data_IF_105219604884
#
_entry.id   IF_105219604884
#
_cell.length_a   1.000
_cell.length_b   1.000
_cell.length_c   1.000
_cell.angle_alpha   90.00
_cell.angle_beta   90.00
_cell.angle_gamma   90.00
#
_symmetry.space_group_name_H-M   'P 1'
#
loop_
_entity.id
_entity.type
_entity.pdbx_description
1 polymer ?
#
# COMPACT_ATOMS: atom_id res chain seq x y z
N UNK A 1 -23.08 -16.84 -25.90
CA UNK A 1 -22.11 -17.26 -26.72
C UNK A 1 -21.11 -16.49 -25.67
N UNK A 2 -19.79 -17.45 -25.34
CA UNK A 2 -19.05 -17.25 -24.25
C UNK A 2 -17.88 -16.44 -25.71
N UNK A 3 -17.12 -15.60 -24.91
CA UNK A 3 -16.01 -14.83 -25.50
C UNK A 3 -14.90 -16.07 -25.46
N UNK A 4 -14.25 -16.24 -26.17
CA UNK A 4 -12.55 -16.63 -26.61
C UNK A 4 -11.75 -16.59 -25.33
N UNK A 5 -10.88 -17.23 -24.73
CA UNK A 5 -10.01 -16.79 -23.60
C UNK A 5 -9.25 -15.36 -24.20
N UNK A 6 -8.88 -15.06 -25.81
CA UNK A 6 -7.61 -13.98 -26.19
C UNK A 6 -8.34 -12.86 -26.14
N UNK A 7 -10.07 -13.28 -26.63
CA UNK A 7 -10.69 -11.78 -26.44
C UNK A 7 -11.10 -11.44 -25.20
N UNK A 8 -11.39 -12.42 -24.69
CA UNK A 8 -11.76 -11.65 -22.77
C UNK A 8 -10.65 -11.18 -22.33
N UNK A 9 -9.28 -11.81 -22.62
CA UNK A 9 -7.53 -10.85 -22.57
C UNK A 9 -8.03 -9.33 -22.64
N UNK A 10 -8.15 -9.23 -24.64
CA UNK A 10 -8.46 -7.95 -24.94
C UNK A 10 -9.50 -7.30 -24.45
N UNK A 11 -10.83 -7.68 -24.37
CA UNK A 11 -11.76 -6.54 -23.92
C UNK A 11 -11.20 -6.05 -21.99
N UNK A 12 -10.32 -6.91 -21.35
CA UNK A 12 -10.22 -6.55 -19.95
C UNK A 12 -8.80 -5.60 -20.23
N UNK A 13 -8.10 -5.60 -21.01
CA UNK A 13 -6.87 -4.78 -20.99
C UNK A 13 -7.36 -3.56 -22.11
N UNK A 14 -8.45 -3.12 -23.06
CA UNK A 14 -9.10 -2.00 -23.60
C UNK A 14 -9.81 -1.76 -22.42
N UNK A 15 -10.75 -2.38 -21.62
CA UNK A 15 -11.64 -1.78 -19.82
C UNK A 15 -10.42 -0.93 -19.17
N UNK A 16 -9.26 -1.69 -18.51
CA UNK A 16 -8.33 -0.89 -17.76
C UNK A 16 -7.69 0.29 -18.19
N UNK A 17 -7.58 0.22 -19.50
CA UNK A 17 -7.05 1.74 -20.78
C UNK A 17 -7.84 2.69 -20.49
N UNK A 18 -9.26 2.27 -21.28
CA UNK A 18 -10.71 2.97 -20.87
C UNK A 18 -10.54 3.83 -18.97
N UNK A 19 -10.62 2.81 -18.33
CA UNK A 19 -11.00 3.57 -17.27
C UNK A 19 -9.41 4.36 -16.77
N UNK A 20 -8.33 3.99 -17.02
CA UNK A 20 -6.93 4.37 -16.80
C UNK A 20 -6.95 6.26 -17.42
N UNK A 21 -7.61 6.24 -19.02
CA UNK A 21 -7.48 7.37 -19.25
C UNK A 21 -8.68 7.91 -18.65
N UNK A 22 -9.67 7.67 -18.58
CA UNK A 22 -10.81 8.77 -17.79
C UNK A 22 -10.38 9.15 -16.89
N UNK A 23 -9.61 8.55 -15.34
CA UNK A 23 -9.22 9.27 -14.35
C UNK A 23 -7.71 10.08 -14.38
N UNK A 24 -6.93 10.27 -15.55
CA UNK A 24 -6.00 10.46 -15.78
C UNK A 24 -6.82 11.94 -16.05
N UNK A 25 -7.73 12.04 -16.85
CA UNK A 25 -8.36 13.22 -17.48
C UNK A 25 -9.13 14.23 -16.50
N UNK A 26 -9.89 13.14 -15.54
CA UNK A 26 -10.12 13.66 -14.15
C UNK A 26 -9.27 14.83 -13.35
N UNK A 27 -8.16 13.97 -13.40
CA UNK A 27 -6.93 14.59 -12.48
C UNK A 27 -6.40 15.74 -13.16
N UNK A 28 -6.49 15.86 -14.65
CA UNK A 28 -5.97 16.63 -15.80
C UNK A 28 -6.92 17.98 -14.84
N UNK A 29 -8.17 17.56 -15.15
CA UNK A 29 -9.26 18.64 -14.92
C UNK A 29 -9.38 19.21 -13.43
N UNK A 30 -8.96 18.51 -12.61
CA UNK A 30 -8.77 19.28 -11.34
C UNK A 30 -7.84 20.10 -11.24
N UNK A 31 -6.60 19.39 -11.52
CA UNK A 31 -5.09 20.08 -11.40
C UNK A 31 -5.31 21.72 -12.27
N UNK A 32 -6.10 21.46 -13.40
CA UNK A 32 -5.89 22.59 -14.34
C UNK A 32 -7.22 23.78 -13.10
N UNK A 33 -8.63 22.72 -12.51
CA UNK A 33 -8.96 24.04 -11.61
C UNK A 33 -8.19 24.19 -10.43
N UNK A 34 -7.73 23.80 -9.72
CA UNK A 34 -7.05 23.79 -8.81
C UNK A 34 -6.01 25.08 -9.18
N UNK A 35 -4.92 24.70 -10.08
CA UNK A 35 -3.79 26.14 -10.81
C UNK A 35 -4.71 27.26 -11.46
N UNK A 36 -5.67 27.58 -11.74
CA UNK A 36 -6.90 28.66 -12.30
C UNK A 36 -7.50 29.04 -10.77
N UNK A 37 -7.13 28.21 -9.76
CA UNK A 37 -7.98 28.94 -8.53
C UNK A 37 -6.65 29.36 -7.43
N UNK A 38 -5.39 29.04 -7.45
CA UNK A 38 -4.98 28.91 -6.58
C UNK A 38 -3.43 29.39 -7.31
N UNK A 39 -2.81 30.11 -6.38
CA UNK A 39 -1.09 30.11 -7.02
C UNK A 39 -0.33 30.15 -5.12
N UNK A 40 0.17 29.49 -5.07
CA UNK A 40 0.71 29.12 -3.42
C UNK A 40 1.50 29.91 -2.99
N UNK A 41 2.52 30.66 -4.28
CA UNK A 41 2.88 31.63 -3.61
C UNK A 41 2.59 33.61 -3.89
N UNK A 42 1.02 33.13 -3.94
CA UNK A 42 0.36 34.38 -3.82
C UNK A 42 0.72 35.15 -2.33
N UNK A 43 1.15 36.32 -1.90
CA UNK A 43 0.87 37.04 -1.27
C UNK A 43 -0.28 37.58 -0.34
N UNK A 44 -0.44 37.23 0.68
CA UNK A 44 -1.36 37.35 2.15
C UNK A 44 -1.09 39.28 2.40
N UNK A 45 -2.28 39.65 2.36
CA UNK A 45 -1.90 41.05 3.96
C UNK A 45 -1.51 40.59 4.94
N UNK A 46 -0.57 41.43 5.87
CA UNK A 46 0.07 41.09 6.64
C UNK A 46 -0.79 40.82 8.43
N UNK A 47 -0.79 40.05 9.13
CA UNK A 47 -1.45 40.24 10.46
C UNK A 47 -1.41 41.68 10.84
N UNK A 48 -2.75 42.34 11.50
CA UNK A 48 -2.43 43.78 11.89
C UNK A 48 -3.03 44.57 10.99
N UNK A 49 -3.25 44.36 9.40
CA UNK A 49 -3.88 45.25 8.09
C UNK A 49 -5.42 45.07 7.96
N UNK A 50 -5.87 45.81 7.46
CA UNK A 50 -7.49 46.22 7.54
C UNK A 50 -7.79 45.05 6.63
N UNK A 51 -6.93 44.50 5.99
CA UNK A 51 -7.60 43.01 5.00
C UNK A 51 -6.79 41.85 5.90
N UNK A 52 -5.80 41.73 6.64
CA UNK A 52 -5.04 40.84 7.39
C UNK A 52 -5.91 39.20 6.92
N UNK A 53 -4.95 38.38 6.33
CA UNK A 53 -6.01 37.20 5.85
C UNK A 53 -6.55 37.24 4.61
N UNK A 54 -6.39 38.14 3.78
CA UNK A 54 -7.08 38.18 2.62
C UNK A 54 -6.10 37.77 1.67
N UNK A 55 -6.35 37.94 0.48
CA UNK A 55 -5.19 37.71 -0.74
C UNK A 55 -4.96 39.32 -0.93
N UNK A 56 -3.85 39.59 -0.99
CA UNK A 56 -3.65 40.78 -1.63
C UNK A 56 -3.88 41.13 -3.06
N UNK A 57 -4.78 42.10 -3.41
CA UNK A 57 -4.82 42.54 -4.94
C UNK A 57 -4.47 43.45 -5.22
N UNK A 58 -3.96 42.47 -6.18
CA UNK A 58 -3.25 43.69 -7.77
C UNK A 58 -1.57 43.17 -8.69
N UNK A 59 -1.99 42.95 -9.75
CA UNK A 59 -0.61 43.71 -10.65
C UNK A 59 0.26 42.85 -10.89
N UNK A 60 0.37 42.31 -11.97
CA UNK A 60 1.00 41.79 -13.36
C UNK A 60 2.42 41.68 -12.51
N UNK A 61 3.54 40.49 -12.88
CA UNK A 61 4.72 40.54 -12.52
C UNK A 61 5.57 39.98 -11.71
N UNK A 62 5.96 39.00 -11.61
CA UNK A 62 7.46 38.58 -11.84
C UNK A 62 7.64 37.33 -11.53
N UNK A 63 7.23 36.01 -12.05
CA UNK A 63 7.47 34.67 -11.24
C UNK A 63 8.79 34.17 -10.88
N UNK A 64 9.20 34.37 -9.60
CA UNK A 64 10.25 33.23 -8.86
C UNK A 64 9.87 32.26 -8.48
N UNK A 65 10.57 31.17 -9.42
CA UNK A 65 10.14 29.46 -9.13
C UNK A 65 10.13 29.02 -7.77
N UNK A 66 8.82 29.02 -7.48
CA UNK A 66 9.12 27.96 -6.18
C UNK A 66 8.01 27.07 -6.83
N UNK A 67 8.96 25.81 -7.03
CA UNK A 67 7.87 24.72 -7.03
C UNK A 67 7.23 24.18 -6.41
N UNK A 68 5.60 25.16 -6.17
CA UNK A 68 4.42 23.98 -5.40
C UNK A 68 3.72 23.51 -6.60
N UNK A 69 4.24 22.16 -6.77
CA UNK A 69 2.98 21.33 -7.43
C UNK A 69 2.05 20.32 -6.64
N UNK A 70 0.60 20.58 -7.08
CA UNK A 70 0.17 19.60 -7.12
C UNK A 70 0.38 18.55 -7.94
N UNK A 71 0.84 17.30 -7.50
CA UNK A 71 1.38 16.28 -8.17
C UNK A 71 0.65 15.41 -8.80
N UNK A 72 0.37 15.19 -9.66
CA UNK A 72 -0.49 13.84 -10.37
C UNK A 72 0.59 13.27 -10.51
N UNK A 73 0.53 11.66 -9.90
CA UNK A 73 1.87 10.36 -10.36
C UNK A 73 0.97 8.65 -10.92
N UNK A 74 1.53 8.71 -11.58
CA UNK A 74 1.01 7.44 -11.66
C UNK A 74 1.63 6.17 -11.53
N UNK A 75 1.44 5.26 -11.32
CA UNK A 75 2.46 4.04 -11.02
C UNK A 75 1.57 2.60 -11.65
N UNK A 76 2.69 2.12 -12.55
CA UNK A 76 1.83 0.61 -13.03
C UNK A 76 3.07 -0.12 -12.23
N UNK A 77 2.23 -1.33 -11.76
CA UNK A 77 2.56 -2.57 -10.87
C UNK A 77 2.84 -3.40 -11.74
N UNK A 78 3.96 -4.29 -11.06
CA UNK A 78 3.86 -5.91 -11.71
C UNK A 78 2.90 -6.96 -12.16
N UNK A 79 1.47 -6.50 -11.60
CA UNK A 79 0.07 -7.67 -11.76
C UNK A 79 -0.48 -6.31 -13.05
N UNK A 80 -0.41 -5.50 -12.96
CA UNK A 80 -1.02 -4.63 -14.53
C UNK A 80 -1.64 -4.01 -13.32
N UNK A 81 -1.42 -3.39 -12.80
CA UNK A 81 -2.54 -2.24 -12.07
C UNK A 81 -2.10 -0.89 -12.21
N UNK A 82 -2.81 -0.10 -12.56
CA UNK A 82 -2.18 1.27 -12.31
C UNK A 82 -3.02 2.26 -10.78
N UNK A 83 -1.89 2.40 -10.17
CA UNK A 83 -2.43 3.61 -9.47
C UNK A 83 -1.79 5.02 -9.74
N UNK A 84 -2.81 5.50 -9.75
CA UNK A 84 -2.58 7.22 -10.26
C UNK A 84 -3.22 7.74 -8.47
N UNK A 85 -2.24 8.48 -8.19
CA UNK A 85 -1.78 9.22 -6.57
C UNK A 85 -1.98 10.73 -7.16
N UNK A 86 -2.78 11.22 -6.20
CA UNK A 86 -3.08 13.34 -5.60
C UNK A 86 -2.99 13.70 -4.59
N UNK A 87 -2.18 14.72 -4.25
CA UNK A 87 -2.05 15.42 -2.94
C UNK A 87 -2.27 16.51 -3.30
N UNK A 88 -3.12 16.85 -2.25
CA UNK A 88 -3.63 18.25 -2.35
C UNK A 88 -3.48 18.70 -1.25
N UNK A 89 -2.27 19.74 -1.56
CA UNK A 89 -1.64 20.04 -0.16
C UNK A 89 -2.14 21.49 0.45
N UNK A 90 -3.25 22.49 0.10
CA UNK A 90 -3.64 23.95 0.38
C UNK A 90 -5.08 23.91 0.59
N UNK A 91 -6.09 22.62 1.18
CA UNK A 91 -7.35 23.50 1.47
C UNK A 91 -7.99 22.48 2.76
N UNK A 92 -7.77 22.91 4.14
CA UNK A 92 -8.68 22.28 4.97
C UNK A 92 -9.68 22.41 4.98
N UNK A 93 -10.87 22.94 3.64
CA UNK A 93 -11.73 22.49 3.35
C UNK A 93 -12.33 21.37 2.70
N UNK A 94 -11.34 20.58 2.38
CA UNK A 94 -11.71 19.38 0.93
C UNK A 94 -11.82 18.51 2.44
N UNK A 95 -12.48 17.37 2.43
CA UNK A 95 -12.55 15.82 2.85
C UNK A 95 -11.40 14.77 3.03
N UNK A 96 -10.25 15.18 2.22
CA UNK A 96 -8.88 14.53 2.09
C UNK A 96 -8.30 15.19 1.42
N UNK A 97 -6.85 14.91 1.81
CA UNK A 97 -5.68 15.61 1.78
C UNK A 97 -4.91 14.83 0.82
N UNK A 98 -4.78 13.57 0.69
CA UNK A 98 -4.34 12.76 -0.33
C UNK A 98 -5.56 11.36 -1.23
N UNK A 99 -5.32 11.50 -2.13
CA UNK A 99 -6.29 10.63 -2.34
C UNK A 99 -5.33 9.32 -3.84
N UNK A 100 -5.78 8.24 -3.60
CA UNK A 100 -4.98 7.16 -4.85
C UNK A 100 -5.93 6.60 -5.11
N UNK A 101 -6.13 6.62 -6.55
CA UNK A 101 -7.05 5.27 -7.39
C UNK A 101 -6.38 4.19 -8.06
N UNK A 102 -6.79 3.48 -7.51
CA UNK A 102 -6.70 1.96 -7.87
C UNK A 102 -7.04 1.23 -9.04
N UNK A 103 -6.84 1.09 -10.33
CA UNK A 103 -7.62 0.40 -11.51
C UNK A 103 -6.33 -1.15 -11.58
N UNK A 104 -7.47 -1.60 -11.59
CA UNK A 104 -7.01 -3.26 -11.25
C UNK A 104 -6.64 -3.68 -12.85
N UNK A 105 -6.16 -4.82 -13.48
CA UNK A 105 -5.71 -4.88 -14.46
C UNK A 105 -7.07 -5.65 -15.31
N UNK A 106 -8.32 -5.83 -14.37
CA UNK A 106 -9.41 -5.89 -15.27
C UNK A 106 -10.22 -5.01 -15.29
N UNK A 107 -10.19 -3.88 -14.86
CA UNK A 107 -10.41 -2.18 -15.06
C UNK A 107 -11.10 -1.91 -13.73
N UNK A 108 -11.66 -2.87 -12.93
CA UNK A 108 -12.13 -2.47 -11.48
C UNK A 108 -11.36 -1.36 -10.77
N UNK A 109 -11.78 -0.29 -10.02
CA UNK A 109 -11.37 0.97 -9.99
C UNK A 109 -12.12 0.70 -8.21
N UNK A 110 -10.77 1.17 -7.32
CA UNK A 110 -11.04 1.29 -6.12
C UNK A 110 -10.38 2.97 -5.52
N UNK A 111 -10.93 3.44 -4.58
CA UNK A 111 -10.27 5.09 -4.35
C UNK A 111 -10.05 4.75 -2.76
N UNK A 112 -8.70 5.41 -2.83
CA UNK A 112 -8.53 5.45 -1.23
C UNK A 112 -8.62 7.05 -0.99
N UNK A 113 -8.96 7.28 -0.13
CA UNK A 113 -8.93 8.86 0.20
C UNK A 113 -8.38 9.03 1.84
N UNK A 114 -7.26 9.59 1.80
CA UNK A 114 -6.95 10.27 3.07
C UNK A 114 -6.99 11.29 3.59
N UNK A 115 -7.16 11.42 4.87
CA UNK A 115 -7.30 12.92 5.90
C UNK A 115 -6.55 12.77 6.93
N UNK A 116 -5.66 12.93 6.93
CA UNK A 116 -4.53 13.06 7.95
C UNK A 116 -4.01 11.01 8.29
N UNK A 117 -4.87 10.94 9.06
CA UNK A 117 -4.70 9.38 9.66
C UNK A 117 -5.96 8.65 9.21
N UNK A 118 -6.85 9.46 8.50
CA UNK A 118 -7.86 8.83 8.75
C UNK A 118 -8.09 8.26 6.76
N UNK A 119 -8.37 6.88 6.75
CA UNK A 119 -8.53 6.27 5.42
C UNK A 119 -9.76 6.12 5.14
N UNK A 120 -10.22 6.53 4.03
CA UNK A 120 -11.67 6.34 3.37
C UNK A 120 -11.78 5.43 1.95
N UNK A 121 -12.20 4.17 1.89
CA UNK A 121 -11.82 3.22 0.79
C UNK A 121 -13.27 3.51 0.40
N UNK A 122 -13.52 3.60 -1.44
CA UNK A 122 -14.59 3.15 -1.85
C UNK A 122 -14.62 2.68 -3.63
N UNK A 123 -15.70 2.15 -3.78
CA UNK A 123 -15.87 1.61 -4.80
C UNK A 123 -15.80 2.83 -6.20
N UNK A 124 -14.66 2.67 -6.67
CA UNK A 124 -14.58 3.77 -7.83
C UNK A 124 -15.11 3.94 -9.28
N UNK A 125 -16.71 2.65 -8.71
CA UNK A 125 -17.79 3.23 -9.87
C UNK A 125 -18.81 4.03 -9.38
N UNK A 126 -19.21 2.93 -7.93
CA UNK A 126 -20.59 3.54 -7.46
C UNK A 126 -20.43 4.57 -6.18
N UNK A 127 -19.33 4.53 -5.70
CA UNK A 127 -18.62 5.87 -4.72
C UNK A 127 -18.98 4.92 -3.37
N UNK A 128 -19.72 4.12 -3.74
CA UNK A 128 -19.87 3.23 -1.69
C UNK A 128 -19.08 3.44 -1.28
N UNK A 129 -18.82 3.55 0.00
CA UNK A 129 -17.88 2.99 1.04
C UNK A 129 -17.77 1.85 1.09
N UNK A 130 -16.56 0.90 1.12
CA UNK A 130 -15.72 0.07 1.47
C UNK A 130 -15.19 -0.42 2.94
N UNK A 131 -14.77 0.43 3.11
CA UNK A 131 -14.05 0.63 4.06
C UNK A 131 -13.83 2.01 5.17
N UNK A 132 -13.93 1.96 6.20
CA UNK A 132 -13.25 3.31 7.30
C UNK A 132 -12.40 3.49 8.27
N UNK A 133 -10.93 3.58 8.00
CA UNK A 133 -10.11 3.37 9.33
C UNK A 133 -9.50 4.63 9.66
N UNK A 134 -8.97 4.49 10.94
CA UNK A 134 -8.01 5.65 11.40
C UNK A 134 -6.91 5.01 11.81
N UNK A 135 -5.82 5.17 11.22
CA UNK A 135 -4.48 4.85 12.01
C UNK A 135 -4.30 5.36 13.30
N UNK A 136 -3.98 4.20 14.74
CA UNK A 136 -3.69 4.98 15.80
C UNK A 136 -2.68 4.58 16.52
N UNK A 137 -1.64 4.95 16.89
CA UNK A 137 -0.31 4.41 17.18
C UNK A 137 -0.27 3.07 16.56
N UNK A 138 0.13 3.11 15.07
CA UNK A 138 -0.01 1.90 14.29
C UNK A 138 -0.81 1.01 14.01
N UNK A 139 -1.88 1.13 14.87
CA UNK A 139 -2.77 0.24 14.24
C UNK A 139 -4.24 0.94 13.59
N UNK A 140 -4.64 0.15 12.87
CA UNK A 140 -5.82 0.84 12.12
C UNK A 140 -7.12 0.30 13.09
N UNK A 141 -8.02 1.36 13.59
CA UNK A 141 -9.65 1.24 14.20
C UNK A 141 -10.14 1.43 12.87
N UNK A 142 -11.27 0.58 13.20
CA UNK A 142 -12.59 0.68 12.24
C UNK A 142 -13.31 1.97 12.62
N UNK A 143 -13.82 3.07 11.86
CA UNK A 143 -14.66 4.32 12.04
C UNK A 143 -16.05 3.50 11.22
N UNK A 144 -17.15 3.95 12.24
CA UNK A 144 -18.84 4.14 12.13
C UNK A 144 -18.74 4.94 10.33
N UNK A 145 -19.26 4.40 9.31
CA UNK A 145 -19.90 5.32 8.72
C UNK A 145 -21.56 4.85 8.15
N UNK A 146 -22.18 6.51 8.25
CA UNK A 146 -23.20 5.71 7.69
C UNK A 146 -23.70 5.08 6.01
N UNK A 147 -23.99 4.19 5.99
CA UNK A 147 -24.28 3.03 5.09
C UNK A 147 -25.32 3.44 4.35
N UNK A 148 -26.11 3.93 3.02
CA UNK A 148 -27.49 4.18 2.55
C UNK A 148 -28.02 2.69 2.53
N UNK A 149 -29.04 2.39 3.15
CA UNK A 149 -30.17 1.29 2.61
C UNK A 149 -30.68 0.84 1.57
N UNK A 150 -29.89 -0.46 1.06
CA UNK A 150 -30.11 -1.07 0.27
C UNK A 150 -28.63 -1.53 -0.68
N UNK A 151 -27.42 -1.63 0.22
CA UNK A 151 -26.12 -2.44 -1.13
C UNK A 151 -26.40 -3.11 -0.33
N UNK A 152 -26.74 -4.07 0.05
CA UNK A 152 -26.44 -5.42 0.50
C UNK A 152 -25.69 -6.69 -0.30
N UNK A 153 -26.44 -6.54 -1.52
CA UNK A 153 -25.58 -7.74 -2.42
C UNK A 153 -24.40 -7.66 -2.97
N UNK A 154 -24.01 -6.16 -3.53
CA UNK A 154 -22.69 -6.05 -3.72
C UNK A 154 -21.46 -5.89 -2.70
N UNK A 155 -22.11 -6.43 -1.80
CA UNK A 155 -21.31 -5.88 -0.33
C UNK A 155 -19.85 -7.56 0.19
N UNK A 156 -20.17 -8.48 -1.39
CA UNK A 156 -19.62 -10.12 -1.09
C UNK A 156 -18.87 -9.76 -2.25
N UNK A 157 -18.85 -9.32 -3.22
CA UNK A 157 -17.39 -9.13 -4.69
C UNK A 157 -16.31 -8.15 -4.31
N UNK A 158 -16.46 -7.36 -3.02
CA UNK A 158 -15.89 -6.55 -2.40
C UNK A 158 -14.79 -6.35 -2.14
N UNK A 159 -14.87 -7.21 -0.97
CA UNK A 159 -13.43 -7.51 -0.42
C UNK A 159 -12.30 -7.81 -0.99
N UNK A 160 -12.18 -8.93 -1.93
CA UNK A 160 -10.93 -9.44 -2.22
C UNK A 160 -10.48 -8.75 -3.14
N UNK A 161 -11.61 -7.58 -4.07
CA UNK A 161 -10.91 -6.29 -4.73
C UNK A 161 -10.58 -5.60 -4.38
N UNK A 162 -11.02 -5.49 -2.85
CA UNK A 162 -10.48 -4.04 -1.94
C UNK A 162 -9.23 -4.68 -1.77
N UNK A 163 -8.55 -5.65 -1.25
CA UNK A 163 -7.37 -6.27 -1.07
C UNK A 163 -6.30 -6.27 -1.65
N UNK A 164 -6.87 -6.67 -3.31
CA UNK A 164 -5.90 -6.34 -4.39
C UNK A 164 -5.54 -4.88 -4.72
N UNK A 165 -6.58 -4.09 -4.37
CA UNK A 165 -6.34 -2.79 -4.95
C UNK A 165 -5.47 -2.17 -3.35
N UNK A 166 -5.65 -2.63 -2.33
CA UNK A 166 -4.60 -2.14 -1.47
C UNK A 166 -3.49 -3.12 -1.11
N UNK A 167 -3.23 -4.01 -2.05
CA UNK A 167 -2.46 -4.50 -2.01
C UNK A 167 -1.15 -3.90 -3.48
N UNK A 168 -1.48 -3.81 -4.33
CA UNK A 168 -1.44 -2.67 -5.46
C UNK A 168 -1.14 -1.10 -5.28
N UNK A 169 -1.69 -0.97 -4.08
CA UNK A 169 -1.51 0.28 -3.54
C UNK A 169 -0.16 0.10 -2.41
N UNK A 170 0.06 -0.61 -1.69
CA UNK A 170 1.25 -0.93 -1.03
C UNK A 170 2.31 -0.78 -2.15
N UNK A 171 2.31 -2.07 -3.11
CA UNK A 171 3.48 -1.72 -4.46
C UNK A 171 3.99 -0.27 -4.66
N UNK A 172 2.91 -0.08 -5.14
CA UNK A 172 2.82 1.58 -5.52
C UNK A 172 3.95 2.67 -4.73
N UNK A 173 3.25 2.21 -3.74
CA UNK A 173 3.83 3.21 -2.24
C UNK A 173 5.12 2.67 -1.97
N UNK A 174 5.58 1.26 -2.34
CA UNK A 174 6.69 1.03 -1.42
C UNK A 174 8.04 1.18 -2.33
N UNK A 175 7.75 1.49 -3.55
CA UNK A 175 9.25 2.12 -4.60
C UNK A 175 9.00 3.65 -4.38
N UNK A 176 8.20 4.20 -3.71
CA UNK A 176 8.48 5.81 -3.48
C UNK A 176 10.00 5.78 -2.11
N UNK A 177 10.81 6.40 -3.09
CA UNK A 177 12.00 6.87 -2.03
C UNK A 177 11.27 8.19 -1.11
N UNK A 178 10.49 7.96 -0.06
CA UNK A 178 10.06 8.73 0.84
C UNK A 178 10.79 9.42 1.88
N UNK A 179 11.18 10.69 2.09
CA UNK A 179 11.50 10.68 3.25
C UNK A 179 10.36 10.58 4.33
N UNK A 180 9.17 10.68 3.65
CA UNK A 180 8.08 10.79 4.88
C UNK A 180 7.48 9.36 5.15
N UNK A 181 8.15 8.22 5.61
CA UNK A 181 7.94 6.79 5.81
C UNK A 181 8.18 5.65 5.10
N UNK A 182 8.05 4.26 5.37
CA UNK A 182 7.42 3.35 4.81
C UNK A 182 6.19 2.99 4.67
N UNK A 183 5.97 2.30 3.50
CA UNK A 183 4.48 1.90 3.53
C UNK A 183 4.05 0.93 3.80
N UNK A 184 2.69 0.38 4.38
CA UNK A 184 2.46 -0.50 4.90
C UNK A 184 0.51 -0.43 4.29
N UNK A 185 0.98 -2.16 4.57
CA UNK A 185 -0.94 -2.76 4.34
C UNK A 185 -1.06 -2.69 5.88
N UNK A 186 -2.18 -3.01 6.70
CA UNK A 186 -2.41 -3.34 7.20
C UNK A 186 -4.13 -3.88 7.05
N UNK A 187 -4.67 -5.21 8.02
CA UNK A 187 -5.69 -5.83 7.89
C UNK A 187 -5.67 -6.64 9.06
N UNK A 188 -7.18 -7.06 9.44
CA UNK A 188 -7.52 -7.79 10.49
C UNK A 188 -6.91 -9.23 9.93
N UNK A 189 -6.84 -10.16 10.64
CA UNK A 189 -6.44 -11.47 10.37
C UNK A 189 -7.84 -12.43 9.81
N UNK A 190 -9.13 -12.35 10.85
CA UNK A 190 -10.52 -12.73 10.20
C UNK A 190 -11.19 -12.42 9.35
N UNK A 191 -10.64 -10.78 8.48
CA UNK A 191 -10.63 -10.81 7.13
C UNK A 191 -11.04 -11.81 6.12
N UNK A 192 -9.87 -12.75 6.51
CA UNK A 192 -9.50 -14.11 5.47
C UNK A 192 -9.56 -15.38 5.38
N UNK A 193 -10.14 -15.59 7.08
CA UNK A 193 -10.53 -16.56 7.51
C UNK A 193 -12.06 -16.98 6.98
N UNK A 194 -12.57 -16.32 7.06
CA UNK A 194 -14.50 -16.42 6.58
C UNK A 194 -14.66 -16.06 5.28
N UNK A 195 -15.50 -16.81 4.06
CA UNK A 195 -16.04 -17.12 3.50
C UNK A 195 -17.16 -16.09 2.99
N UNK A 196 -17.21 -14.93 4.26
CA UNK A 196 -18.19 -14.06 4.91
C UNK A 196 -17.12 -13.00 5.87
N UNK A 197 -16.20 -11.80 4.96
CA UNK A 197 -15.52 -11.24 5.59
C UNK A 197 -16.20 -10.27 6.93
N UNK A 198 -15.91 -9.81 7.69
CA UNK A 198 -16.62 -9.20 8.94
C UNK A 198 -17.31 -8.08 7.88
N UNK A 199 -18.56 -7.35 8.84
CA UNK A 199 -19.89 -6.40 7.80
C UNK A 199 -18.68 -4.99 7.53
N UNK A 200 -17.96 -4.87 8.50
CA UNK A 200 -17.20 -3.79 7.84
C UNK A 200 -15.63 -4.31 8.17
N UNK A 201 -15.01 -4.25 6.69
CA UNK A 201 -13.36 -4.78 6.49
C UNK A 201 -12.80 -3.22 7.31
N UNK A 202 -11.28 -3.94 8.13
CA UNK A 202 -10.76 -3.00 8.97
C UNK A 202 -9.39 -2.67 7.27
N UNK A 203 -9.47 -1.93 6.87
CA UNK A 203 -7.85 -1.75 5.94
C UNK A 203 -7.36 -0.57 6.17
N UNK A 204 -6.73 -0.40 6.13
CA UNK A 204 -5.48 0.96 6.00
C UNK A 204 -4.19 0.50 4.89
N UNK A 205 -4.20 1.37 4.11
CA UNK A 205 -3.24 1.57 3.24
C UNK A 205 -2.53 3.21 3.20
N UNK A 206 -0.87 2.99 3.15
CA UNK A 206 -0.12 4.38 3.70
C UNK A 206 0.73 4.59 4.08
N UNK A 207 1.31 5.46 4.00
CA UNK A 207 3.07 6.03 4.33
C UNK A 207 2.91 5.98 5.66
N UNK A 208 3.44 5.62 6.65
CA UNK A 208 3.91 5.51 7.91
C UNK A 208 5.36 5.92 8.73
N UNK A 209 5.39 6.66 9.70
CA UNK A 209 6.70 7.25 9.92
C UNK A 209 7.43 5.32 10.59
N UNK A 210 9.16 6.02 10.72
CA UNK A 210 9.73 4.48 11.21
C UNK A 210 9.33 4.28 12.75
N UNK A 211 8.75 5.19 13.40
CA UNK A 211 8.85 4.97 14.86
C UNK A 211 7.76 4.98 15.24
N UNK A 212 6.47 4.69 14.63
CA UNK A 212 5.28 4.69 14.15
C UNK A 212 4.86 2.91 14.31
N UNK A 213 5.42 2.59 13.07
CA UNK A 213 6.13 1.45 12.58
C UNK A 213 6.48 0.41 13.31
N UNK A 214 7.88 0.63 13.96
CA UNK A 214 8.07 0.33 15.38
C UNK A 214 7.34 -0.03 16.25
N UNK A 215 6.51 0.99 16.72
CA UNK A 215 5.64 0.67 17.53
C UNK A 215 4.68 -0.83 17.72
N UNK A 216 3.77 -0.62 15.77
CA UNK A 216 3.29 -2.39 15.55
C UNK A 216 4.35 -3.40 15.66
N UNK A 217 5.39 -3.46 14.96
CA UNK A 217 6.69 -4.01 14.77
C UNK A 217 7.68 -3.94 15.52
N UNK A 218 7.84 -4.21 16.67
CA UNK A 218 9.18 -4.04 17.30
C UNK A 218 10.33 -4.29 16.77
N UNK A 219 10.56 -5.63 16.21
CA UNK A 219 11.71 -6.21 15.98
C UNK A 219 12.10 -5.62 14.24
N UNK A 220 11.24 -4.77 14.21
CA UNK A 220 11.77 -4.31 12.57
C UNK A 220 13.38 -3.82 12.39
N UNK A 221 13.68 -2.95 13.28
CA UNK A 221 15.12 -2.48 13.33
C UNK A 221 15.83 -3.74 13.18
N UNK A 222 15.58 -4.66 13.94
CA UNK A 222 16.24 -6.02 14.26
C UNK A 222 16.56 -6.69 12.70
N UNK A 223 15.25 -6.67 12.27
CA UNK A 223 15.56 -7.29 10.93
C UNK A 223 16.11 -6.53 9.98
N UNK A 224 15.75 -4.81 9.88
CA UNK A 224 16.87 -4.24 8.80
C UNK A 224 18.37 -3.97 8.90
N UNK A 225 18.72 -4.84 10.35
CA UNK A 225 20.55 -4.56 10.40
C UNK A 225 20.09 -6.24 9.82
N UNK A 226 20.01 -6.98 10.20
CA UNK A 226 19.78 -8.47 9.73
C UNK A 226 20.25 -8.21 8.07
N UNK A 227 19.19 -7.60 6.92
CA UNK A 227 18.96 -7.81 5.95
C UNK A 227 20.32 -6.48 5.36
N UNK A 228 21.06 -5.24 6.12
CA UNK A 228 21.66 -5.03 5.69
C UNK A 228 23.00 -5.63 6.07
N UNK A 229 23.35 -5.88 7.22
CA UNK A 229 24.56 -7.27 6.98
C UNK A 229 24.65 -8.25 5.72
N UNK A 230 23.14 -8.86 5.55
CA UNK A 230 23.14 -10.05 4.70
C UNK A 230 24.00 -9.62 3.32
N UNK A 231 23.08 -8.30 2.72
CA UNK A 231 23.92 -7.23 1.64
C UNK A 231 25.54 -7.19 1.80
N UNK A 232 25.85 -6.83 3.23
CA UNK A 232 27.41 -6.74 2.98
C UNK A 232 28.26 -8.31 3.37
N UNK A 233 27.80 -8.84 3.49
CA UNK A 233 28.16 -10.22 3.13
C UNK A 233 27.99 -10.92 1.98
N UNK A 234 27.06 -10.68 1.40
CA UNK A 234 26.94 -11.35 0.12
C UNK A 234 27.91 -10.52 -0.62
N UNK A 235 27.67 -9.40 -0.82
CA UNK A 235 28.89 -8.21 -1.67
C UNK A 235 30.14 -8.58 -1.74
N UNK A 236 31.01 -8.87 -0.05
CA UNK A 236 32.14 -9.57 0.35
C UNK A 236 32.42 -10.90 -0.47
N UNK A 237 31.44 -11.48 -0.30
CA UNK A 237 31.79 -12.87 -0.65
C UNK A 237 31.91 -13.16 -2.33
N UNK A 238 31.90 -11.98 -2.94
CA UNK A 238 31.84 -12.01 -4.57
C UNK A 238 30.68 -12.79 -5.52
N UNK A 239 31.31 -12.94 -6.33
CA UNK A 239 30.42 -13.97 -7.17
C UNK A 239 29.11 -14.21 -7.27
N UNK A 240 28.16 -12.78 -7.39
CA UNK A 240 27.02 -12.79 -7.50
C UNK A 240 26.72 -13.28 -9.57
N UNK A 241 26.00 -14.18 -9.94
CA UNK A 241 25.68 -13.81 -11.54
C UNK A 241 25.25 -13.40 -12.19
N UNK A 242 24.48 -12.81 -11.38
CA UNK A 242 23.08 -11.28 -11.81
C UNK A 242 22.51 -10.91 -10.67
N UNK A 243 21.36 -9.66 -10.84
CA UNK A 243 21.09 -9.26 -9.87
C UNK A 243 19.98 -10.22 -9.37
N UNK A 244 19.03 -11.62 -9.97
CA UNK A 244 18.27 -12.34 -9.31
C UNK A 244 19.12 -13.54 -8.03
N UNK A 245 20.69 -14.00 -8.64
CA UNK A 245 21.53 -15.11 -8.16
C UNK A 245 21.82 -14.08 -6.48
N UNK A 246 22.14 -12.75 -6.74
CA UNK A 246 22.39 -11.70 -5.60
C UNK A 246 21.32 -11.82 -4.65
N UNK A 247 19.95 -10.95 -5.05
CA UNK A 247 18.62 -11.32 -4.21
C UNK A 247 18.96 -12.64 -3.48
N UNK A 248 18.61 -14.13 -4.31
CA UNK A 248 18.85 -15.07 -3.69
C UNK A 248 19.97 -15.10 -2.53
N UNK A 249 20.99 -14.99 -2.80
CA UNK A 249 21.59 -15.05 -1.55
C UNK A 249 21.59 -14.30 -1.00
N UNK A 250 21.38 -12.93 -0.73
CA UNK A 250 20.98 -12.11 0.14
C UNK A 250 20.21 -12.67 1.05
N UNK A 251 18.20 -13.34 0.61
CA UNK A 251 17.50 -13.84 0.99
C UNK A 251 17.96 -14.82 2.29
N UNK A 252 18.63 -15.67 1.86
CA UNK A 252 19.64 -16.96 2.04
C UNK A 252 20.58 -16.67 3.52
N UNK A 253 21.16 -15.37 3.37
CA UNK A 253 22.02 -15.40 4.42
C UNK A 253 21.25 -15.00 5.49
N UNK A 254 19.90 -13.82 4.91
CA UNK A 254 19.10 -13.17 6.23
C UNK A 254 18.58 -13.93 6.64
N UNK A 255 17.95 -15.31 6.33
CA UNK A 255 17.17 -16.23 6.87
C UNK A 255 18.16 -17.28 7.52
N UNK A 256 19.03 -17.23 7.51
CA UNK A 256 20.49 -18.07 8.15
C UNK A 256 20.69 -17.49 9.44
N UNK A 257 20.91 -15.68 9.20
CA UNK A 257 20.85 -15.04 10.37
C UNK A 257 19.87 -14.70 11.57
N UNK A 258 18.40 -14.92 10.88
CA UNK A 258 17.15 -14.70 11.88
C UNK A 258 17.17 -16.47 12.45
N UNK A 259 17.47 -17.33 11.50
CA UNK A 259 17.37 -19.09 12.07
C UNK A 259 18.08 -18.75 13.32
N UNK A 260 19.09 -18.57 13.22
CA UNK A 260 20.53 -18.81 14.34
C UNK A 260 20.10 -17.86 15.49
N UNK A 261 19.05 -17.16 15.59
CA UNK A 261 18.58 -16.65 16.92
C UNK A 261 17.62 -17.57 17.70
N UNK A 262 17.25 -18.43 17.09
CA UNK A 262 16.16 -19.22 17.78
C UNK A 262 15.14 -18.99 18.45
N UNK A 263 14.64 -17.81 17.90
CA UNK A 263 13.46 -17.24 18.23
C UNK A 263 12.11 -17.74 17.22
N UNK A 264 10.93 -18.29 18.23
CA UNK A 264 9.57 -18.47 18.02
C UNK A 264 9.10 -17.59 17.22
N UNK A 265 9.31 -16.46 17.62
CA UNK A 265 8.42 -15.25 17.07
C UNK A 265 8.94 -14.32 15.92
N UNK A 266 10.01 -14.58 15.79
CA UNK A 266 10.58 -14.24 14.57
C UNK A 266 11.69 -15.26 13.35
N UNK A 267 10.95 -15.79 12.46
CA UNK A 267 11.36 -16.51 11.69
C UNK A 267 11.27 -16.14 10.06
N UNK A 268 12.63 -16.89 9.73
CA UNK A 268 12.09 -16.57 8.18
C UNK A 268 12.10 -17.36 7.66
N UNK A 269 11.58 -17.42 5.51
CA UNK A 269 11.67 -18.01 4.64
C UNK A 269 10.65 -19.59 4.94
N UNK A 270 9.71 -19.12 5.99
CA UNK A 270 8.70 -20.08 5.83
C UNK A 270 7.81 -20.36 4.84
N UNK A 271 7.88 -21.50 4.18
CA UNK A 271 6.88 -21.56 3.02
C UNK A 271 5.38 -22.44 3.46
N UNK A 272 4.64 -21.88 2.88
CA UNK A 272 2.90 -22.12 3.03
C UNK A 272 2.64 -22.81 1.34
N UNK A 273 1.54 -23.63 1.51
CA UNK A 273 0.82 -24.07 0.15
C UNK A 273 -0.57 -23.71 0.35
N UNK A 274 -1.42 -23.31 -0.47
CA UNK A 274 -2.78 -23.29 -0.38
C UNK A 274 -3.12 -24.54 -0.19
N UNK A 275 -4.24 -24.69 0.91
CA UNK A 275 -4.93 -25.89 1.39
C UNK A 275 -4.31 -26.36 2.67
N UNK A 276 -2.81 -25.75 2.85
CA UNK A 276 -2.45 -26.72 3.78
C UNK A 276 -2.13 -26.01 5.14
N UNK A 277 -2.45 -26.32 6.46
CA UNK A 277 -2.40 -25.60 7.80
C UNK A 277 -0.78 -25.57 8.28
N UNK A 278 0.14 -26.50 7.93
CA UNK A 278 1.45 -26.81 8.38
C UNK A 278 2.29 -25.78 7.36
N UNK A 279 3.31 -25.35 8.54
CA UNK A 279 4.60 -24.81 7.52
C UNK A 279 5.08 -25.69 6.83
N UNK A 280 5.95 -25.54 5.22
CA UNK A 280 6.67 -26.55 4.70
C UNK A 280 7.86 -26.57 4.00
N UNK A 281 8.25 -27.36 3.99
CA UNK A 281 10.25 -27.20 3.64
C UNK A 281 10.11 -26.08 2.20
N UNK A 282 11.35 -26.08 1.93
CA UNK A 282 11.65 -24.85 0.74
C UNK A 282 11.67 -25.49 -0.67
N UNK A 283 10.99 -24.90 -1.11
CA UNK A 283 11.43 -25.97 -2.78
C UNK A 283 10.28 -26.45 -3.23
N UNK A 284 8.95 -26.71 -2.12
CA UNK A 284 8.00 -27.08 -2.71
C UNK A 284 6.99 -26.26 -3.78
N UNK A 285 6.76 -27.08 -4.66
CA UNK A 285 6.03 -26.57 -5.86
C UNK A 285 4.57 -25.78 -4.97
N UNK A 286 4.55 -24.18 -6.11
CA UNK A 286 3.29 -23.63 -5.45
C UNK A 286 3.26 -23.14 -4.35
N UNK A 287 4.34 -23.43 -3.15
CA UNK A 287 4.57 -22.43 -2.12
C UNK A 287 4.66 -21.06 -2.03
N UNK A 288 3.76 -20.41 -1.38
CA UNK A 288 4.09 -18.94 -1.30
C UNK A 288 5.31 -19.02 0.54
N UNK A 289 6.57 -18.72 -0.21
CA UNK A 289 7.60 -18.04 1.05
C UNK A 289 7.70 -16.81 1.36
N UNK A 290 7.88 -16.66 2.70
CA UNK A 290 7.97 -15.49 3.46
C UNK A 290 8.97 -15.33 4.01
N UNK A 291 9.22 -14.11 3.27
CA UNK A 291 10.90 -13.48 3.67
C UNK A 291 11.59 -13.34 5.38
N UNK A 292 10.65 -12.87 6.03
CA UNK A 292 10.16 -12.62 7.36
C UNK A 292 9.60 -12.56 7.98
N UNK A 293 8.99 -13.30 9.14
CA UNK A 293 7.43 -13.11 9.95
C UNK A 293 7.92 -12.96 10.66
N UNK A 294 7.36 -11.92 11.78
CA UNK A 294 7.42 -11.61 12.90
C UNK A 294 5.99 -11.89 13.88
N UNK A 295 6.08 -12.57 14.96
CA UNK A 295 5.15 -12.60 15.85
C UNK A 295 4.77 -11.86 17.04
N UNK A 296 4.26 -10.17 17.10
CA UNK A 296 4.48 -9.21 17.62
C UNK A 296 3.36 -9.01 18.87
N UNK A 297 3.36 -8.26 19.77
CA UNK A 297 2.09 -8.54 20.76
C UNK A 297 1.55 -7.34 20.80
N UNK A 298 0.28 -7.11 21.45
CA UNK A 298 -0.64 -8.08 21.23
C UNK A 298 -1.08 -8.78 19.94
N UNK A 299 -0.85 -9.88 20.01
CA UNK A 299 -1.96 -10.84 18.40
C UNK A 299 -1.60 -10.13 17.32
N UNK A 300 -0.51 -9.60 16.73
CA UNK A 300 -0.01 -8.97 15.23
C UNK A 300 1.07 -9.83 14.72
N UNK A 301 0.85 -9.77 13.42
CA UNK A 301 1.88 -10.64 12.62
C UNK A 301 2.35 -9.48 11.81
N UNK A 302 3.64 -9.19 11.98
CA UNK A 302 4.19 -8.20 10.99
C UNK A 302 4.65 -8.98 9.79
N UNK A 303 4.94 -8.70 8.65
CA UNK A 303 5.83 -9.34 7.37
C UNK A 303 6.43 -8.60 7.08
N UNK A 304 8.02 -8.82 7.12
CA UNK A 304 9.21 -8.05 6.04
C UNK A 304 9.11 -8.43 4.78
N UNK A 305 8.89 -7.95 4.07
CA UNK A 305 9.23 -9.06 2.47
C UNK A 305 10.49 -7.96 1.98
N UNK A 306 11.59 -8.81 1.93
CA UNK A 306 12.76 -8.12 1.48
C UNK A 306 12.77 -8.24 0.00
N UNK A 307 13.43 -6.66 -0.23
CA UNK A 307 13.94 -6.40 -2.22
C UNK A 307 15.51 -6.02 -1.84
N UNK A 308 16.08 -6.57 -2.51
CA UNK A 308 17.41 -6.08 -3.27
C UNK A 308 17.60 -5.17 -4.73
N UNK A 309 16.73 -5.34 -5.35
CA UNK A 309 16.66 -4.55 -6.72
C UNK A 309 15.10 -3.42 -7.01
N UNK A 310 15.28 -3.41 -8.14
CA UNK A 310 13.72 -2.19 -8.59
C UNK A 310 12.76 -3.35 -8.28
N UNK A 311 12.35 -4.54 -8.55
CA UNK A 311 11.62 -4.85 -8.64
C UNK A 311 10.37 -4.53 -7.20
N UNK A 312 8.95 -4.82 -7.28
CA UNK A 312 8.29 -4.20 -5.95
C UNK A 312 7.49 -5.42 -5.56
N UNK A 313 6.81 -5.00 -4.16
CA UNK A 313 6.43 -6.66 -3.86
C UNK A 313 4.35 -6.42 -4.67
N UNK A 314 4.64 -7.55 -5.47
CA UNK A 314 3.25 -7.42 -6.35
C UNK A 314 1.77 -7.51 -5.65
N UNK A 315 0.98 -6.88 -5.70
CA UNK A 315 -0.38 -7.34 -5.74
C UNK A 315 -0.94 -8.73 -5.04
N UNK A 316 -0.88 -9.77 -5.88
CA UNK A 316 -0.76 -10.91 -5.93
C UNK A 316 0.05 -11.39 -4.14
N UNK A 317 0.76 -11.76 -4.61
CA UNK A 317 1.89 -11.57 -3.69
C UNK A 317 1.37 -11.17 -2.29
N UNK A 318 1.29 -10.05 -2.03
CA UNK A 318 0.31 -9.44 -0.81
C UNK A 318 -0.60 -9.89 -0.15
N UNK A 319 -1.72 -9.78 -1.00
CA UNK A 319 -3.12 -10.36 -1.00
C UNK A 319 -2.62 -11.93 -0.43
N UNK A 320 -2.01 -13.11 -1.42
CA UNK A 320 -1.87 -14.36 -1.09
C UNK A 320 -0.38 -14.43 0.53
N UNK A 321 0.44 -13.56 0.84
CA UNK A 321 0.64 -13.47 2.43
C UNK A 321 -0.56 -13.12 3.35
N UNK A 322 -1.10 -12.35 3.19
CA UNK A 322 -2.21 -12.25 4.20
C UNK A 322 -3.36 -13.09 4.19
N UNK A 323 -3.96 -13.85 3.00
CA UNK A 323 -4.68 -14.99 3.32
C UNK A 323 -4.14 -15.94 3.82
N UNK A 324 -2.81 -16.40 3.33
CA UNK A 324 -1.75 -17.92 4.16
C UNK A 324 -1.77 -17.18 5.98
N UNK A 325 -1.46 -16.17 6.00
CA UNK A 325 -1.29 -15.86 7.08
C UNK A 325 -2.81 -16.09 8.34
N UNK A 326 -3.77 -15.51 7.85
CA UNK A 326 -5.02 -15.69 8.59
C UNK A 326 -5.52 -16.97 8.77
N UNK A 327 -4.88 -18.49 7.82
CA UNK A 327 -5.01 -19.05 7.83
C UNK A 327 -4.62 -20.04 8.89
N UNK A 328 -2.78 -20.00 9.37
CA UNK A 328 -1.94 -20.42 9.78
C UNK A 328 -2.06 -19.49 11.06
N UNK A 329 -2.38 -18.79 11.42
CA UNK A 329 -2.16 -18.12 12.62
C UNK A 329 -3.39 -17.47 12.96
N UNK A 330 -5.04 -18.14 13.21
CA UNK A 330 -6.19 -17.92 13.56
C UNK A 330 -6.26 -16.88 15.01
N UNK A 331 -5.06 -17.31 15.60
CA UNK A 331 -5.24 -16.63 16.97
C UNK A 331 -4.44 -15.26 16.55
N UNK A 332 -4.26 -14.46 15.79
CA UNK A 332 -3.69 -12.94 15.54
C UNK A 332 -4.97 -12.26 14.74
N UNK A 333 -4.97 -11.14 15.40
CA UNK A 333 -5.99 -10.27 15.14
C UNK A 333 -5.28 -9.50 13.69
N UNK A 334 -4.26 -9.33 13.78
CA UNK A 334 -3.81 -8.35 12.67
C UNK A 334 -2.57 -8.42 11.94
N UNK A 335 -2.51 -8.30 10.82
CA UNK A 335 -1.22 -8.58 9.84
C UNK A 335 -1.13 -6.98 9.16
N UNK A 336 0.27 -6.97 9.57
CA UNK A 336 1.23 -5.78 8.66
C UNK A 336 2.08 -6.37 7.77
N UNK A 337 2.10 -6.04 6.56
CA UNK A 337 2.21 -6.31 5.19
C UNK A 337 3.52 -4.62 5.27
N UNK A 338 4.90 -5.51 5.36
CA UNK A 338 5.71 -3.76 4.59
C UNK A 338 6.98 -4.34 3.69
N UNK A 339 7.42 -3.89 2.79
CA UNK A 339 8.68 -4.20 1.48
C UNK A 339 9.26 -3.26 2.64
N UNK A 340 10.80 -4.07 2.71
CA UNK A 340 12.00 -3.47 3.08
C UNK A 340 13.40 -3.84 2.25
N UNK A 341 13.62 -2.92 2.57
CA UNK A 341 14.94 -2.39 1.30
C UNK A 341 16.14 -2.58 2.25
N UNK A 342 17.63 -3.08 2.01
CA UNK A 342 19.12 -2.64 2.22
C UNK A 342 18.99 -0.78 2.55
N UNK A 343 19.59 -0.38 3.25
CA UNK A 343 19.47 1.19 3.77
C UNK A 343 21.31 1.44 2.99
N UNK A 344 21.94 0.36 2.96
CA UNK A 344 23.31 0.47 2.29
C UNK A 344 24.13 0.06 1.17
#
# INVERSE_FOLDING_TARGET
MSLSPDHRTKLLRLRSTVAGLSVTLGFLRLQRALSRKYDPDQLREPAGSPGGGRWASNGGGQGTSGQSSSGAEETVTEDGSRVLSLRIRSQPHQDWDEQHTVIASDGTRTIFEMAGRTQTIRDGETGTILARSTLVNGRAEPEAFVQQTGASTLARASSRALYNAGAALLAALSVRKSRDGSAIFEAPASLYERRQGPDKPVVWVGLVEEQELRAACPRRGEVQVILDEAVDEVRASGGSKDAQDFGNKVHAVAARKITNLKDPNLVAEVSYVPGKSAAQPYGIRSSLRLDVLERSVPRTVCIHDHKTGESQISAVRATTIAEMIARNFPDMQRIIVTEMRPTR
#
